data_IF_707031161233
#
_entry.id   IF_707031161233
#
_cell.length_a   1.000
_cell.length_b   1.000
_cell.length_c   1.000
_cell.angle_alpha   90.00
_cell.angle_beta   90.00
_cell.angle_gamma   90.00
#
_symmetry.space_group_name_H-M   'P 1'
#
loop_
_entity.id
_entity.type
_entity.pdbx_description
1 polymer ?
#
# COMPACT_ATOMS: atom_id res chain seq x y z
N UNK A 1 -34.92 -80.01 -26.06
CA UNK A 1 -33.78 -79.10 -26.73
C UNK A 1 -33.99 -77.93 -25.43
N UNK A 2 -32.86 -77.35 -25.41
CA UNK A 2 -32.18 -75.91 -24.77
C UNK A 2 -32.79 -76.02 -23.49
N UNK A 3 -32.59 -75.95 -22.01
CA UNK A 3 -31.72 -74.70 -21.52
C UNK A 3 -32.64 -73.87 -21.32
N UNK A 4 -33.12 -72.77 -20.12
CA UNK A 4 -31.77 -73.23 -18.63
C UNK A 4 -32.33 -72.70 -17.34
N UNK A 5 -31.66 -72.83 -16.08
CA UNK A 5 -31.98 -72.45 -14.99
C UNK A 5 -32.57 -71.22 -14.64
N UNK A 6 -33.46 -70.46 -13.63
CA UNK A 6 -33.78 -71.06 -12.14
C UNK A 6 -33.16 -69.88 -11.26
N UNK A 7 -33.39 -69.55 -10.39
CA UNK A 7 -32.95 -68.86 -8.99
C UNK A 7 -33.03 -67.10 -9.70
N UNK A 8 -33.92 -66.57 -8.99
CA UNK A 8 -34.17 -65.83 -7.19
C UNK A 8 -33.02 -66.35 -5.94
N UNK A 9 -32.55 -64.83 -5.50
CA UNK A 9 -33.24 -64.26 -4.51
C UNK A 9 -33.26 -62.90 -4.15
N UNK A 10 -33.90 -62.42 -3.36
CA UNK A 10 -34.07 -60.82 -2.71
C UNK A 10 -32.79 -60.51 -1.76
N UNK A 11 -32.51 -59.43 -2.26
CA UNK A 11 -31.23 -58.64 -0.92
C UNK A 11 -32.23 -57.35 -0.36
N UNK A 12 -32.48 -57.60 0.81
CA UNK A 12 -32.63 -56.09 1.25
C UNK A 12 -31.70 -55.41 2.71
N UNK A 13 -31.24 -54.02 1.68
CA UNK A 13 -30.20 -53.23 2.24
C UNK A 13 -30.52 -52.17 2.78
N UNK A 14 -30.16 -51.31 3.70
CA UNK A 14 -30.42 -50.51 4.99
C UNK A 14 -29.95 -48.60 3.66
N UNK A 15 -30.82 -47.82 3.89
CA UNK A 15 -30.66 -46.31 3.58
C UNK A 15 -29.79 -46.16 4.74
N UNK A 16 -28.40 -45.78 3.75
CA UNK A 16 -27.29 -45.44 4.62
C UNK A 16 -27.27 -44.18 3.94
N UNK A 17 -27.62 -43.35 4.79
CA UNK A 17 -27.86 -41.88 5.32
C UNK A 17 -26.48 -40.99 4.62
N UNK A 18 -26.01 -41.26 3.36
CA UNK A 18 -24.64 -40.28 2.74
C UNK A 18 -24.95 -38.61 3.15
N UNK A 19 -24.30 -38.48 4.23
CA UNK A 19 -24.12 -37.29 5.01
C UNK A 19 -22.73 -36.73 3.52
N UNK A 20 -23.41 -36.13 2.70
CA UNK A 20 -22.47 -35.19 1.37
C UNK A 20 -22.29 -34.02 2.82
N UNK A 21 -20.88 -34.40 2.96
CA UNK A 21 -20.06 -33.74 3.47
C UNK A 21 -20.10 -32.47 2.85
N UNK A 22 -20.24 -31.45 2.44
CA UNK A 22 -19.66 -30.44 1.41
C UNK A 22 -18.55 -29.98 1.97
N UNK A 23 -17.71 -30.45 1.15
CA UNK A 23 -16.03 -30.45 1.32
C UNK A 23 -15.90 -28.81 1.29
N UNK A 24 -16.37 -27.81 2.44
CA UNK A 24 -16.14 -26.73 1.70
C UNK A 24 -14.46 -26.13 1.52
N UNK A 25 -14.25 -26.08 -0.26
CA UNK A 25 -13.06 -26.20 -0.47
C UNK A 25 -12.69 -24.95 0.08
N UNK A 26 -11.82 -24.70 1.14
CA UNK A 26 -10.71 -23.91 1.29
C UNK A 26 -9.98 -23.51 0.51
N UNK A 27 -10.00 -21.83 -0.28
CA UNK A 27 -9.38 -21.70 -1.29
C UNK A 27 -7.94 -21.39 -1.07
N UNK A 28 -7.40 -22.51 -1.56
CA UNK A 28 -5.79 -22.62 -0.55
C UNK A 28 -4.97 -21.98 -1.72
N UNK A 29 -3.43 -21.81 -0.95
CA UNK A 29 -2.91 -20.00 -1.46
C UNK A 29 -2.72 -19.29 -0.87
N UNK A 30 -2.24 -18.33 -1.13
CA UNK A 30 -1.54 -16.85 -0.31
C UNK A 30 -3.07 -16.19 0.57
N UNK A 31 -2.80 -16.18 2.12
CA UNK A 31 -3.79 -15.80 3.28
C UNK A 31 -3.32 -14.03 2.77
N UNK A 32 -2.17 -13.76 3.34
CA UNK A 32 -2.17 -12.38 3.26
C UNK A 32 -0.42 -12.25 3.30
N UNK A 33 -0.15 -10.84 3.09
CA UNK A 33 1.38 -10.26 3.10
C UNK A 33 1.36 -9.46 4.52
N UNK A 34 2.61 -10.15 5.30
CA UNK A 34 2.45 -8.35 6.28
C UNK A 34 3.96 -7.58 5.80
N UNK A 35 3.51 -6.82 6.06
CA UNK A 35 4.26 -5.30 5.13
C UNK A 35 4.12 -4.11 6.39
N UNK A 36 5.19 -3.70 6.39
CA UNK A 36 5.76 -2.56 7.46
C UNK A 36 6.37 -1.56 6.45
N UNK A 37 5.21 -0.66 6.79
CA UNK A 37 5.02 0.73 5.88
C UNK A 37 5.65 2.37 7.23
N UNK A 38 6.71 2.72 6.72
CA UNK A 38 7.29 3.69 7.45
C UNK A 38 6.92 3.93 8.78
N UNK A 39 6.97 2.37 9.75
CA UNK A 39 7.14 2.05 10.71
C UNK A 39 5.51 1.34 11.21
N UNK A 40 4.71 1.22 10.56
CA UNK A 40 3.29 1.19 10.83
C UNK A 40 3.48 -0.48 10.22
N UNK A 41 2.88 -1.45 11.14
CA UNK A 41 2.91 -2.66 10.50
C UNK A 41 1.27 -3.20 10.15
N UNK A 42 1.20 -3.99 8.75
CA UNK A 42 -0.16 -4.03 8.64
C UNK A 42 -0.29 -5.26 7.53
N UNK A 43 -1.44 -6.03 7.20
CA UNK A 43 -1.40 -7.52 6.85
C UNK A 43 -2.18 -6.79 5.49
N UNK A 44 -1.75 -7.25 3.89
CA UNK A 44 -1.89 -7.21 3.14
C UNK A 44 -2.97 -8.60 2.21
N UNK A 45 -3.76 -8.44 2.40
CA UNK A 45 -4.39 -9.67 1.29
C UNK A 45 -4.05 -10.42 0.19
N UNK A 46 -4.75 -11.50 -0.19
CA UNK A 46 -3.99 -11.98 -1.87
C UNK A 46 -5.09 -11.73 -2.36
N UNK A 47 -4.69 -10.65 -3.37
CA UNK A 47 -5.12 -10.19 -4.61
C UNK A 47 -5.36 -8.65 -4.06
N UNK A 48 -5.31 -7.93 -2.93
CA UNK A 48 -5.47 -6.40 -2.62
C UNK A 48 -4.31 -5.73 -3.37
N UNK A 49 -4.35 -4.65 -2.90
CA UNK A 49 -3.52 -3.32 -3.15
C UNK A 49 -2.91 -2.55 -1.90
N UNK A 50 -1.85 -2.77 -2.37
CA UNK A 50 -1.11 -1.49 -1.05
C UNK A 50 -0.58 -0.81 -1.78
N UNK A 51 -1.23 0.90 -1.11
CA UNK A 51 -1.11 1.97 -1.24
C UNK A 51 0.25 2.82 -0.92
N UNK A 52 1.26 2.87 -1.10
CA UNK A 52 2.02 4.05 -1.11
C UNK A 52 2.58 5.03 -1.35
N UNK A 53 2.89 6.18 -1.17
CA UNK A 53 3.66 7.08 -1.22
C UNK A 53 5.33 7.34 -1.68
N UNK A 54 5.59 7.93 -3.03
CA UNK A 54 7.09 8.22 -2.94
C UNK A 54 7.52 8.62 -2.16
N UNK A 55 8.84 8.34 -1.72
CA UNK A 55 9.13 8.89 0.00
C UNK A 55 9.39 7.48 0.85
N UNK A 56 8.08 6.85 1.12
CA UNK A 56 7.69 5.71 1.92
C UNK A 56 8.92 4.56 1.65
N UNK A 57 9.73 4.51 2.95
CA UNK A 57 9.87 2.96 3.16
C UNK A 57 8.98 1.95 3.38
N UNK A 58 9.37 0.82 2.88
CA UNK A 58 8.23 -0.07 2.89
C UNK A 58 8.90 -1.35 2.47
N UNK A 59 8.75 -2.33 4.20
CA UNK A 59 9.61 -3.45 4.24
C UNK A 59 8.61 -5.31 4.44
N UNK A 60 8.71 -5.73 3.56
CA UNK A 60 7.69 -6.93 3.56
C UNK A 60 8.33 -8.46 4.30
N UNK A 61 8.09 -8.25 5.36
CA UNK A 61 8.12 -8.85 6.33
C UNK A 61 7.77 -10.32 6.67
N UNK A 62 6.66 -10.91 6.02
CA UNK A 62 6.43 -12.43 5.92
C UNK A 62 5.37 -12.21 4.72
N UNK A 63 5.11 -13.63 4.31
CA UNK A 63 3.84 -13.89 3.50
C UNK A 63 3.41 -15.18 4.41
N UNK A 64 1.78 -15.45 4.36
CA UNK A 64 1.01 -16.66 5.35
C UNK A 64 0.48 -17.55 4.41
N UNK A 65 -0.10 -18.20 4.74
CA UNK A 65 -0.51 -19.13 3.39
C UNK A 65 -1.93 -19.77 4.51
N UNK A 66 -2.77 -19.99 3.36
CA UNK A 66 -4.53 -20.54 3.95
C UNK A 66 -3.96 -21.90 3.84
N UNK A 67 -3.04 -22.69 2.94
CA UNK A 67 -3.08 -23.97 2.74
C UNK A 67 -1.53 -24.45 4.15
N UNK A 68 -1.59 -25.57 4.90
CA UNK A 68 -1.37 -25.57 5.87
C UNK A 68 0.50 -25.83 5.74
N UNK A 69 0.18 -27.03 4.50
CA UNK A 69 1.49 -27.35 3.69
C UNK A 69 2.51 -26.93 3.91
N UNK A 70 2.17 -25.46 3.58
CA UNK A 70 2.93 -24.25 3.02
C UNK A 70 2.90 -23.47 4.12
N UNK A 71 4.86 -23.68 4.86
CA UNK A 71 5.44 -23.08 5.75
C UNK A 71 5.35 -21.39 5.52
N UNK A 72 5.37 -20.29 6.16
CA UNK A 72 5.88 -19.16 6.28
C UNK A 72 7.23 -18.64 5.41
N UNK A 73 7.74 -19.40 6.47
CA UNK A 73 9.78 -19.41 6.36
C UNK A 73 9.94 -20.19 5.06
N UNK A 74 9.08 -20.74 4.07
CA UNK A 74 9.50 -21.68 2.89
C UNK A 74 8.86 -20.65 1.45
N UNK A 75 8.37 -19.64 1.96
CA UNK A 75 7.68 -18.38 1.24
C UNK A 75 8.79 -17.22 0.65
N UNK A 76 8.51 -17.19 -0.55
CA UNK A 76 9.67 -16.27 -1.33
C UNK A 76 8.52 -14.66 -2.03
N UNK A 77 9.39 -13.57 -1.71
CA UNK A 77 8.35 -12.24 -2.29
C UNK A 77 9.51 -12.02 -3.29
N UNK A 78 8.93 -12.18 -4.91
CA UNK A 78 9.92 -11.35 -5.46
C UNK A 78 8.70 -9.82 -6.49
N UNK A 79 9.17 -9.21 -6.45
CA UNK A 79 8.49 -7.73 -6.78
C UNK A 79 9.49 -7.41 -8.45
N UNK A 80 8.25 -7.73 -9.10
CA UNK A 80 8.22 -7.74 -10.73
C UNK A 80 8.47 -6.07 -11.16
N UNK A 81 9.95 -6.01 -12.13
CA UNK A 81 9.99 -4.72 -12.15
C UNK A 81 10.95 -3.63 -11.98
N UNK A 82 11.50 -4.10 -10.53
CA UNK A 82 12.65 -3.56 -9.88
C UNK A 82 13.97 -3.83 -10.58
N UNK A 83 14.93 -4.06 -9.99
CA UNK A 83 15.87 -4.80 -10.63
C UNK A 83 16.84 -5.46 -9.16
N UNK A 84 17.15 -6.15 -9.39
CA UNK A 84 17.68 -7.65 -7.98
C UNK A 84 19.58 -7.25 -7.73
N UNK A 85 19.54 -7.14 -6.65
CA UNK A 85 20.97 -6.59 -6.19
C UNK A 85 21.09 -5.01 -6.47
N UNK A 86 20.62 -4.20 -6.61
CA UNK A 86 19.94 -2.90 -6.28
C UNK A 86 20.25 -2.65 -4.98
N UNK A 87 20.42 -1.87 -4.03
CA UNK A 87 19.97 -1.19 -2.90
C UNK A 87 18.93 -0.68 -3.08
N UNK A 88 18.17 -0.89 -4.03
CA UNK A 88 16.67 -0.22 -4.05
C UNK A 88 15.43 -2.21 -4.18
N UNK A 89 15.85 -2.59 -4.61
CA UNK A 89 14.85 -4.13 -4.68
C UNK A 89 15.56 -5.11 -3.00
N UNK A 90 14.26 -5.87 -2.69
CA UNK A 90 12.94 -5.78 -3.45
C UNK A 90 13.02 -7.57 -3.79
N UNK A 91 13.93 -8.56 -4.08
CA UNK A 91 13.63 -9.46 -3.89
C UNK A 91 15.21 -10.27 -2.77
N UNK A 92 14.62 -10.82 -1.79
CA UNK A 92 15.59 -11.46 -0.68
C UNK A 92 15.16 -12.36 -0.11
N UNK A 93 15.83 -13.58 0.27
CA UNK A 93 15.74 -14.90 0.48
C UNK A 93 15.34 -15.04 1.76
N UNK A 94 14.24 -15.01 2.25
CA UNK A 94 13.14 -15.08 4.08
C UNK A 94 14.40 -15.39 4.98
N UNK A 95 15.50 -16.46 4.71
CA UNK A 95 16.39 -16.80 6.04
C UNK A 95 17.31 -15.56 6.74
N UNK A 96 17.45 -14.99 6.25
CA UNK A 96 17.76 -13.20 6.86
C UNK A 96 16.19 -12.55 7.26
N UNK A 97 16.24 -12.34 8.84
CA UNK A 97 14.89 -12.77 9.46
C UNK A 97 14.65 -10.61 9.08
N UNK A 98 15.53 -9.79 8.38
CA UNK A 98 15.04 -8.67 8.09
C UNK A 98 13.75 -8.30 6.68
N UNK A 99 13.42 -9.27 5.95
CA UNK A 99 12.38 -8.96 5.00
C UNK A 99 13.23 -8.38 3.89
N UNK A 100 12.27 -8.03 2.94
CA UNK A 100 12.52 -7.15 1.78
C UNK A 100 12.28 -5.74 1.64
N UNK A 101 13.17 -4.70 1.88
CA UNK A 101 12.85 -3.54 1.87
C UNK A 101 13.07 -2.79 0.65
N UNK A 102 12.83 -1.66 0.87
CA UNK A 102 12.29 -1.08 -0.94
C UNK A 102 12.09 0.70 -0.38
N UNK A 103 13.34 1.09 -0.91
CA UNK A 103 13.20 3.37 -0.62
C UNK A 103 12.25 3.07 -2.04
N UNK A 104 10.79 3.58 -1.84
CA UNK A 104 10.33 4.01 -2.83
C UNK A 104 10.23 5.59 -3.40
N UNK A 105 11.07 6.44 -2.95
CA UNK A 105 11.94 7.30 -3.33
C UNK A 105 12.43 7.41 -4.77
N UNK A 106 13.00 6.47 -5.43
CA UNK A 106 13.31 5.73 -6.59
C UNK A 106 12.57 5.41 -7.70
N UNK A 107 11.43 4.58 -6.97
CA UNK A 107 10.69 4.33 -7.87
C UNK A 107 9.43 4.86 -8.73
N UNK A 108 9.23 4.39 -9.93
CA UNK A 108 8.32 5.03 -10.91
C UNK A 108 6.84 5.03 -10.25
N UNK A 109 6.11 6.13 -9.98
CA UNK A 109 4.61 6.23 -9.81
C UNK A 109 3.86 5.15 -10.65
N UNK A 110 3.62 4.16 -10.63
CA UNK A 110 2.93 2.90 -11.42
C UNK A 110 2.52 1.36 -10.14
N UNK A 111 1.91 0.95 -10.85
CA UNK A 111 1.63 -0.11 -10.04
C UNK A 111 2.64 -1.31 -10.06
N UNK A 112 3.33 -2.22 -9.24
CA UNK A 112 4.53 -3.14 -9.34
C UNK A 112 3.66 -4.54 -8.68
N UNK A 113 3.57 -5.78 -9.68
CA UNK A 113 3.11 -7.14 -9.08
C UNK A 113 4.19 -7.13 -7.87
N UNK A 114 3.49 -7.81 -7.16
CA UNK A 114 4.25 -8.35 -5.89
C UNK A 114 3.78 -10.10 -6.06
N UNK A 115 4.58 -10.80 -6.36
CA UNK A 115 4.51 -11.97 -6.17
C UNK A 115 5.22 -13.32 -4.94
N UNK A 116 4.07 -14.42 -4.77
CA UNK A 116 4.61 -14.93 -3.38
C UNK A 116 4.58 -16.73 -4.27
N UNK A 117 5.90 -16.94 -4.04
CA UNK A 117 6.05 -17.92 -4.51
C UNK A 117 6.37 -19.18 -3.62
N UNK A 118 6.64 -20.45 -3.52
CA UNK A 118 7.38 -21.66 -2.82
C UNK A 118 7.50 -22.18 -4.02
N UNK A 119 8.96 -22.38 -4.03
CA UNK A 119 9.61 -22.58 -4.99
C UNK A 119 9.17 -22.06 -6.15
N UNK A 120 9.33 -22.58 -7.20
CA UNK A 120 8.60 -22.41 -8.85
C UNK A 120 7.25 -21.91 -8.43
N UNK A 121 6.39 -22.36 -7.76
CA UNK A 121 5.59 -22.10 -7.89
C UNK A 121 4.95 -20.87 -6.89
N UNK A 122 3.94 -20.09 -7.80
CA UNK A 122 2.92 -19.29 -7.42
C UNK A 122 1.79 -19.46 -6.40
N UNK A 123 2.25 -18.62 -5.13
CA UNK A 123 0.90 -18.94 -4.43
C UNK A 123 0.04 -18.33 -3.87
N UNK A 124 0.33 -16.81 -4.63
CA UNK A 124 -0.57 -15.79 -4.95
C UNK A 124 0.05 -14.28 -4.93
N UNK A 125 -0.42 -13.54 -5.41
CA UNK A 125 0.19 -12.39 -5.64
C UNK A 125 -0.99 -11.01 -4.75
N UNK A 126 -0.33 -9.57 -4.38
CA UNK A 126 -0.58 -8.77 -4.33
C UNK A 126 -0.22 -7.37 -5.11
N UNK A 127 -0.65 -5.99 -5.26
CA UNK A 127 -0.51 -5.23 -6.01
C UNK A 127 0.17 -4.07 -5.07
N UNK A 128 1.73 -3.63 -5.74
CA UNK A 128 2.07 -2.81 -5.11
C UNK A 128 1.93 -1.37 -5.88
N UNK A 129 0.98 -0.52 -5.36
CA UNK A 129 0.99 1.01 -6.47
C UNK A 129 1.79 2.16 -5.21
N UNK A 130 2.78 2.24 -5.91
CA UNK A 130 3.24 3.73 -5.97
C UNK A 130 2.67 5.20 -6.68
N UNK A 131 1.99 6.27 -5.39
CA UNK A 131 1.68 7.05 -6.20
C UNK A 131 2.66 8.22 -5.91
N UNK A 132 3.26 9.45 -6.74
CA UNK A 132 3.23 10.70 -6.21
C UNK A 132 2.10 11.51 -5.36
N UNK A 133 3.06 12.13 -3.90
CA UNK A 133 2.27 12.77 -3.18
C UNK A 133 1.82 14.00 -4.07
N UNK A 134 0.71 14.28 -3.72
CA UNK A 134 0.09 15.27 -4.13
C UNK A 134 -0.48 16.38 -3.60
N UNK A 135 -0.06 18.07 -3.65
CA UNK A 135 -1.26 19.07 -3.00
C UNK A 135 -2.58 18.99 -3.53
N UNK A 136 -3.56 19.47 -3.32
CA UNK A 136 -4.47 19.75 -4.05
C UNK A 136 -5.00 21.75 -3.58
N UNK A 137 -5.26 21.68 -2.64
CA UNK A 137 -5.24 23.10 -1.69
C UNK A 137 -5.11 22.77 -0.22
N UNK A 138 -4.70 23.89 0.19
CA UNK A 138 -5.20 24.23 1.89
C UNK A 138 -6.21 24.96 1.85
N UNK A 139 -6.62 24.94 3.57
CA UNK A 139 -6.96 26.08 4.19
C UNK A 139 -6.60 27.00 4.88
N UNK A 140 -6.13 28.23 4.46
CA UNK A 140 -5.46 29.23 5.37
C UNK A 140 -6.37 30.13 6.35
N UNK A 141 -6.17 30.42 7.65
CA UNK A 141 -6.76 31.76 8.50
C UNK A 141 -5.49 32.98 7.94
N UNK A 142 -6.37 33.37 7.58
CA UNK A 142 -5.54 34.86 7.62
C UNK A 142 -6.25 36.14 8.56
N UNK A 143 -5.86 36.35 9.48
CA UNK A 143 -6.12 37.18 10.73
C UNK A 143 -7.67 36.77 11.03
N UNK A 144 -7.55 34.95 11.32
CA UNK A 144 -8.38 34.31 11.55
C UNK A 144 -9.77 33.70 10.79
N UNK A 145 -9.99 34.84 9.45
CA UNK A 145 -10.32 34.33 8.63
C UNK A 145 -10.08 33.07 7.69
N UNK A 146 -10.65 31.97 7.16
CA UNK A 146 -10.72 30.83 6.21
C UNK A 146 -10.42 31.32 5.05
N UNK A 147 -8.86 31.48 4.19
CA UNK A 147 -9.27 31.58 2.65
C UNK A 147 -8.54 30.31 2.19
N UNK A 148 -9.62 29.26 1.39
CA UNK A 148 -8.95 28.21 0.34
C UNK A 148 -7.96 28.51 -0.61
N UNK A 149 -6.86 27.90 -0.27
CA UNK A 149 -6.05 28.54 -1.81
C UNK A 149 -5.34 27.14 -2.23
N UNK A 150 -5.49 27.01 -3.74
CA UNK A 150 -5.06 25.66 -4.37
C UNK A 150 -3.54 25.62 -4.80
N UNK A 151 -3.09 24.38 -5.40
CA UNK A 151 -1.90 24.42 -6.03
C UNK A 151 -1.56 25.31 -6.89
N UNK A 152 -0.36 26.22 -6.75
CA UNK A 152 0.26 27.34 -7.57
C UNK A 152 -0.52 28.49 -7.30
N UNK A 153 -2.14 28.85 -6.41
CA UNK A 153 -2.12 29.47 -6.26
C UNK A 153 -1.59 30.67 -5.12
N UNK A 154 -1.96 32.27 -4.82
CA UNK A 154 -1.69 32.83 -4.02
C UNK A 154 -2.44 33.67 -3.15
N UNK A 155 -2.19 34.28 -1.92
CA UNK A 155 -2.35 34.72 -0.88
C UNK A 155 -2.03 35.95 -0.76
N UNK A 156 -2.45 37.43 -1.47
CA UNK A 156 -1.76 39.05 -1.29
C UNK A 156 -1.72 39.27 0.15
N UNK A 157 -0.94 39.16 1.60
CA UNK A 157 -0.94 39.77 2.80
C UNK A 157 -0.05 40.85 2.90
N UNK A 158 -0.57 41.70 3.97
CA UNK A 158 0.38 42.67 4.15
C UNK A 158 0.99 42.69 5.61
N UNK A 159 2.00 43.07 5.97
CA UNK A 159 2.83 42.70 6.80
C UNK A 159 2.01 42.31 8.25
N UNK A 160 1.03 42.80 8.81
CA UNK A 160 0.72 42.66 9.65
C UNK A 160 -0.45 41.80 9.77
N UNK A 161 -0.27 40.63 8.81
CA UNK A 161 -1.23 39.51 8.64
C UNK A 161 -1.05 38.32 9.19
N UNK A 162 -1.76 38.20 10.72
CA UNK A 162 -1.23 36.59 10.78
C UNK A 162 -1.92 35.40 10.15
N UNK A 163 -0.83 34.41 9.89
CA UNK A 163 -1.23 33.43 8.75
C UNK A 163 -1.30 32.25 10.01
N UNK A 164 -2.72 31.35 9.93
CA UNK A 164 -2.16 29.75 9.99
C UNK A 164 -2.68 28.64 9.06
N UNK A 165 -1.75 27.64 9.12
CA UNK A 165 -2.72 26.80 8.06
C UNK A 165 -3.90 26.04 9.28
N UNK A 166 -4.55 26.03 8.63
CA UNK A 166 -5.88 25.21 9.18
C UNK A 166 -6.15 23.63 9.10
N UNK A 167 -6.04 23.54 7.35
CA UNK A 167 -6.11 22.19 6.86
C UNK A 167 -5.62 21.77 5.71
N UNK A 168 -4.97 21.00 5.03
CA UNK A 168 -4.35 20.47 4.17
C UNK A 168 -5.01 19.38 3.45
N UNK A 169 -5.72 19.89 2.15
CA UNK A 169 -5.83 18.62 1.39
C UNK A 169 -5.17 18.30 0.20
N UNK A 170 -4.84 16.42 0.45
CA UNK A 170 -3.83 15.85 -0.68
C UNK A 170 -4.20 14.49 -0.99
N UNK A 171 -3.59 13.83 -1.48
CA UNK A 171 -3.75 12.25 -1.27
C UNK A 171 -2.96 11.16 -0.33
N UNK A 172 -1.93 12.03 0.34
CA UNK A 172 -1.70 11.54 1.93
C UNK A 172 -2.67 11.21 2.76
N UNK A 173 -3.09 9.95 2.95
CA UNK A 173 -4.55 9.60 3.85
C UNK A 173 -3.81 10.35 5.39
N UNK A 174 -3.02 10.49 6.14
CA UNK A 174 -2.64 10.83 7.29
C UNK A 174 -2.17 12.23 7.52
N UNK A 175 -2.78 13.44 7.45
CA UNK A 175 -2.14 14.66 7.34
C UNK A 175 -1.00 14.62 8.69
N UNK A 176 -0.71 14.78 9.27
CA UNK A 176 0.20 14.56 10.37
C UNK A 176 1.44 14.47 10.23
N UNK A 177 1.78 13.47 8.60
CA UNK A 177 2.99 13.33 8.29
C UNK A 177 3.32 14.20 6.96
N UNK A 178 2.82 15.75 6.94
CA UNK A 178 3.01 16.19 6.13
C UNK A 178 3.52 17.59 7.29
N UNK A 179 4.75 17.88 6.19
CA UNK A 179 6.00 18.72 7.00
C UNK A 179 5.41 20.27 6.70
N UNK A 180 5.12 20.95 7.00
CA UNK A 180 4.83 22.71 6.71
C UNK A 180 5.97 23.63 7.05
N UNK A 181 6.71 24.22 5.83
CA UNK A 181 7.64 25.25 6.46
C UNK A 181 7.00 26.91 5.94
N UNK A 182 7.65 27.69 7.62
CA UNK A 182 6.74 28.97 6.43
C UNK A 182 8.34 29.66 6.11
N UNK A 183 8.16 29.94 4.79
CA UNK A 183 9.30 30.59 4.55
C UNK A 183 9.55 32.08 4.39
N UNK A 184 10.18 32.73 5.22
CA UNK A 184 10.31 34.97 5.47
C UNK A 184 11.16 35.21 4.43
N UNK A 185 11.59 34.68 3.58
CA UNK A 185 12.34 35.50 2.81
C UNK A 185 11.35 35.57 1.21
N UNK A 186 10.15 35.18 1.17
CA UNK A 186 9.82 34.96 0.15
C UNK A 186 8.21 35.19 0.03
N UNK A 187 7.70 34.92 1.19
CA UNK A 187 6.09 34.63 1.82
C UNK A 187 5.70 33.45 1.44
N UNK A 188 6.21 32.52 1.71
CA UNK A 188 5.49 31.30 1.22
C UNK A 188 5.06 30.04 2.23
N UNK A 189 4.55 28.93 2.13
CA UNK A 189 4.21 28.25 2.74
C UNK A 189 4.89 26.59 1.78
N UNK A 190 5.56 25.90 2.26
CA UNK A 190 5.90 25.10 1.42
C UNK A 190 5.26 23.48 2.17
N UNK A 191 4.91 22.28 1.35
CA UNK A 191 4.30 21.45 1.77
C UNK A 191 5.38 20.20 1.59
N UNK A 192 5.74 19.60 2.32
CA UNK A 192 6.33 18.30 2.97
C UNK A 192 6.01 16.84 2.95
N UNK A 193 6.98 16.01 1.92
CA UNK A 193 6.43 14.41 2.81
C UNK A 193 7.85 14.08 2.32
N UNK A 194 8.30 13.81 3.81
CA UNK A 194 9.54 12.94 3.66
C UNK A 194 10.56 13.93 3.30
N UNK A 195 10.90 15.05 3.91
CA UNK A 195 11.54 15.96 3.11
C UNK A 195 11.58 16.60 2.00
N UNK A 196 10.74 16.03 0.96
CA UNK A 196 10.22 16.34 -0.53
C UNK A 196 9.18 17.60 -0.09
N UNK A 197 9.14 18.03 -1.37
CA UNK A 197 8.62 19.52 -1.06
C UNK A 197 7.40 19.07 -2.34
N UNK A 198 6.31 18.91 -2.32
CA UNK A 198 4.86 18.08 -3.30
C UNK A 198 3.76 19.50 -3.42
N UNK A 199 4.16 20.38 -2.44
CA UNK A 199 2.79 21.69 -2.95
C UNK A 199 3.68 22.95 -2.32
N UNK A 200 3.45 24.52 -2.71
CA UNK A 200 3.52 25.29 -2.47
C UNK A 200 2.40 26.31 -2.68
N UNK A 201 2.12 27.48 -1.65
CA UNK A 201 1.34 28.40 -1.69
C UNK A 201 2.15 29.58 -1.54
N UNK A 202 1.93 30.58 -2.45
CA UNK A 202 3.02 31.82 -2.33
C UNK A 202 1.99 32.82 -1.32
N UNK A 203 2.66 33.77 -0.64
CA UNK A 203 1.91 34.64 0.08
C UNK A 203 2.61 35.94 0.06
N UNK A 204 2.77 36.55 -1.17
CA UNK A 204 3.24 37.85 -1.41
C UNK A 204 2.87 38.75 -0.22
N UNK A 205 3.99 39.49 0.33
CA UNK A 205 3.72 40.85 1.20
C UNK A 205 3.85 41.97 0.55
N UNK A 206 2.31 42.87 0.53
CA UNK A 206 2.37 43.87 -0.29
C UNK A 206 2.91 45.13 0.60
N UNK A 207 4.15 45.64 -0.28
CA UNK A 207 4.82 46.41 0.03
C UNK A 207 6.29 46.26 0.37
N UNK A 208 6.98 44.91 0.51
CA UNK A 208 8.27 44.65 0.79
C UNK A 208 9.03 45.03 -0.76
N UNK A 209 9.99 45.87 -0.39
CA UNK A 209 10.91 46.83 -1.29
C UNK A 209 11.90 45.47 -1.23
N UNK A 210 12.56 44.86 -2.65
CA UNK A 210 13.73 44.53 -2.83
C UNK A 210 14.20 45.65 -2.18
N UNK A 211 15.37 45.24 -1.56
CA UNK A 211 16.96 45.83 -1.43
C UNK A 211 17.79 45.29 -2.00
#
# INVERSE_FOLDING_TARGET
MLLGAALVVLGSGLAAGATTRKTVAFKRGLGHVVVKVNGDQTAVPAGETLHVYRGDNVVFLAADSRDPALRPASLTIDIEGIAAGSPERGERDYRDKRGVEIATASLESKAYPVTVRYGEKVVGRIKLVVAEPRFDYAVVLVNGRPVTVRAGGKVNLKPSDAVRVQSVRTNIPDPSRIEVDALTDGGSLRFKYRGRVFGEIRMPVSGARSI
#
